data_IF_003104937960
#
_entry.id   IF_003104937960
#
_cell.length_a   1.000
_cell.length_b   1.000
_cell.length_c   1.000
_cell.angle_alpha   90.00
_cell.angle_beta   90.00
_cell.angle_gamma   90.00
#
_symmetry.space_group_name_H-M   'P 1'
#
loop_
_entity.id
_entity.type
_entity.pdbx_description
1 polymer ?
#
# COMPACT_ATOMS: atom_id res chain seq x y z
N UNK A 1 7.02 6.30 20.36
CA UNK A 1 6.45 5.79 19.40
C UNK A 1 6.24 6.29 18.15
N UNK A 2 6.32 5.65 16.80
CA UNK A 2 6.26 6.24 15.48
C UNK A 2 4.69 5.62 15.25
N UNK A 3 4.04 7.12 14.65
CA UNK A 3 2.75 7.13 14.00
C UNK A 3 2.23 6.14 12.97
N UNK A 4 3.00 5.96 12.13
CA UNK A 4 3.18 4.86 10.82
C UNK A 4 4.00 4.08 10.76
N UNK A 5 3.34 2.74 10.77
CA UNK A 5 4.03 1.18 11.07
C UNK A 5 5.56 1.29 10.32
N UNK A 6 5.69 2.24 8.82
CA UNK A 6 6.71 1.34 7.84
C UNK A 6 8.23 2.21 8.40
N UNK A 7 8.18 2.90 9.53
CA UNK A 7 9.79 3.34 9.81
C UNK A 7 10.41 2.48 10.90
N UNK A 8 9.68 1.53 11.15
CA UNK A 8 10.24 0.77 12.18
C UNK A 8 10.71 -0.56 11.67
N UNK A 9 9.75 -0.43 10.46
CA UNK A 9 10.47 -1.48 9.60
C UNK A 9 11.61 -1.61 8.74
N UNK A 10 12.02 -0.76 8.26
CA UNK A 10 13.77 -0.57 8.47
C UNK A 10 14.60 -0.45 8.98
N UNK A 11 14.44 -0.98 10.53
CA UNK A 11 15.29 -1.47 11.35
C UNK A 11 15.41 -2.78 11.47
N UNK A 12 14.34 -3.71 10.79
CA UNK A 12 13.92 -5.10 11.37
C UNK A 12 14.23 -5.72 9.58
N UNK A 13 13.92 -5.16 8.77
CA UNK A 13 13.61 -5.86 7.26
C UNK A 13 15.56 -5.40 6.76
N UNK A 14 16.24 -5.93 6.51
CA UNK A 14 17.63 -5.78 5.74
C UNK A 14 17.07 -5.58 4.47
N UNK A 15 18.02 -4.17 3.87
CA UNK A 15 17.17 -4.10 2.41
C UNK A 15 16.58 -3.47 2.22
N UNK A 16 15.13 -3.08 3.45
CA UNK A 16 14.15 -1.98 2.81
C UNK A 16 14.81 -0.30 3.31
N UNK A 17 14.80 0.37 2.30
CA UNK A 17 14.61 1.55 2.64
C UNK A 17 13.16 2.55 2.53
N UNK A 18 12.94 3.48 3.21
CA UNK A 18 12.05 4.54 3.48
C UNK A 18 12.13 5.92 3.86
N UNK A 19 11.86 7.02 2.53
CA UNK A 19 12.77 8.38 3.21
C UNK A 19 11.40 8.84 3.68
N UNK A 20 12.06 9.65 4.97
CA UNK A 20 11.69 10.13 6.06
C UNK A 20 11.69 11.46 6.42
N UNK A 21 10.51 12.64 6.11
CA UNK A 21 10.72 13.77 5.94
C UNK A 21 11.56 14.75 7.49
N UNK A 22 11.14 13.72 8.57
CA UNK A 22 11.65 14.69 9.67
C UNK A 22 10.89 12.99 10.75
N UNK A 23 10.34 14.06 12.17
CA UNK A 23 10.26 13.08 12.94
C UNK A 23 8.77 12.26 12.85
N UNK A 24 8.02 13.20 12.24
CA UNK A 24 6.92 12.15 11.14
C UNK A 24 6.42 13.14 10.00
N UNK A 25 5.76 12.27 9.45
CA UNK A 25 5.39 12.61 7.83
C UNK A 25 6.11 12.22 7.14
N UNK A 26 5.93 11.59 6.07
CA UNK A 26 6.72 11.38 4.79
C UNK A 26 6.29 11.84 3.16
N UNK A 27 5.04 12.62 3.92
CA UNK A 27 4.49 13.47 2.00
C UNK A 27 4.47 12.84 0.60
N UNK A 28 3.90 13.61 -0.38
CA UNK A 28 3.94 13.03 -1.13
C UNK A 28 4.29 13.75 -2.22
N UNK A 29 4.66 14.69 -2.33
CA UNK A 29 5.45 15.54 -3.48
C UNK A 29 6.82 15.77 -3.67
N UNK A 30 7.42 15.81 -4.56
CA UNK A 30 9.09 15.90 -4.94
C UNK A 30 9.88 14.88 -4.57
N UNK A 31 8.82 13.17 -5.25
CA UNK A 31 9.16 12.03 -4.80
C UNK A 31 9.44 11.79 -3.48
N UNK A 32 8.85 12.49 -2.66
CA UNK A 32 8.64 11.90 -0.99
C UNK A 32 7.55 11.54 -0.33
N UNK A 33 6.77 10.73 -1.37
CA UNK A 33 5.71 9.89 -1.23
C UNK A 33 5.95 9.01 -0.23
N UNK A 34 7.13 8.92 0.77
CA UNK A 34 7.86 7.48 1.10
C UNK A 34 8.31 6.97 0.62
N UNK A 35 9.13 7.61 -0.12
CA UNK A 35 10.12 6.94 -1.43
C UNK A 35 10.69 5.33 -0.51
N UNK A 36 9.96 3.96 -0.61
CA UNK A 36 9.96 2.99 -0.37
C UNK A 36 10.57 1.93 -1.11
N UNK A 37 11.93 1.85 -0.83
CA UNK A 37 12.97 0.53 -1.57
C UNK A 37 12.71 -0.85 -0.73
N UNK A 38 13.16 -1.93 -1.70
CA UNK A 38 13.29 -2.84 -1.18
C UNK A 38 14.33 -3.71 -1.66
N UNK A 39 15.77 -3.89 -1.24
CA UNK A 39 16.41 -4.21 -2.33
C UNK A 39 17.04 -3.41 -3.53
N UNK A 40 16.83 -1.99 -3.44
CA UNK A 40 17.26 -1.14 -4.39
C UNK A 40 16.10 -0.82 -5.48
N UNK A 41 14.91 -1.64 -5.60
CA UNK A 41 13.56 -1.52 -6.28
C UNK A 41 12.78 -0.49 -5.38
N UNK A 42 12.47 0.65 -6.03
CA UNK A 42 11.79 1.72 -5.53
C UNK A 42 10.14 1.24 -5.63
N UNK A 43 9.63 2.17 -4.57
CA UNK A 43 8.02 2.14 -4.69
C UNK A 43 7.47 3.29 -5.88
N UNK A 44 8.28 4.26 -6.31
CA UNK A 44 7.87 5.37 -7.07
C UNK A 44 7.49 5.00 -8.35
N UNK A 45 7.06 3.79 -8.52
CA UNK A 45 6.57 3.83 -9.56
C UNK A 45 5.46 2.41 -9.91
N UNK A 46 5.60 2.43 -8.19
CA UNK A 46 4.49 1.17 -8.40
C UNK A 46 5.24 -0.18 -8.56
N UNK A 47 6.23 -0.30 -7.83
CA UNK A 47 7.09 -1.97 -7.99
C UNK A 47 7.03 -2.45 -6.57
N UNK A 48 6.45 -1.94 -5.42
CA UNK A 48 6.68 -2.91 -4.38
C UNK A 48 4.71 -2.33 -3.67
N UNK A 49 3.99 -3.55 -3.44
CA UNK A 49 3.34 -3.36 -3.19
C UNK A 49 3.01 -3.31 -1.82
N UNK A 50 1.85 -2.76 -1.24
CA UNK A 50 1.76 -2.59 0.04
C UNK A 50 0.53 -2.82 0.43
N UNK A 51 0.20 -3.84 1.19
CA UNK A 51 -1.48 -4.70 1.43
C UNK A 51 -1.72 -4.29 3.01
N UNK A 52 -3.16 -4.34 2.97
CA UNK A 52 -3.62 -4.12 4.59
C UNK A 52 -4.94 -5.43 4.45
N UNK A 53 -4.41 -6.48 5.16
CA UNK A 53 -5.39 -8.03 5.76
C UNK A 53 -5.04 -8.26 4.05
N UNK A 54 -4.23 -7.88 2.95
CA UNK A 54 -4.31 -9.08 1.91
C UNK A 54 -4.73 -8.28 0.83
N UNK A 55 -5.27 -6.96 0.74
CA UNK A 55 -5.62 -6.13 0.05
C UNK A 55 -4.90 -4.87 -0.57
N UNK A 56 -4.39 -4.84 -2.07
CA UNK A 56 -3.98 -3.95 -1.96
C UNK A 56 -3.85 -2.02 -1.92
N UNK A 57 -3.14 -1.59 -1.49
CA UNK A 57 -2.89 -0.21 -0.97
C UNK A 57 -2.23 0.84 -1.44
N UNK A 58 -2.78 1.26 -3.09
CA UNK A 58 -2.07 2.22 -3.57
C UNK A 58 -2.50 3.03 -4.46
N UNK A 59 -2.24 4.46 -4.76
CA UNK A 59 -3.32 5.29 -5.58
C UNK A 59 -3.88 5.23 -6.82
N UNK A 60 -5.02 4.69 -7.29
CA UNK A 60 -5.12 4.35 -8.63
C UNK A 60 -4.59 5.30 -9.70
N UNK A 61 -4.30 6.60 -9.98
CA UNK A 61 -3.88 7.07 -10.65
C UNK A 61 -1.93 7.09 -10.84
N UNK A 62 -1.71 7.31 -9.78
CA UNK A 62 -0.34 7.51 -9.54
C UNK A 62 0.42 5.77 -8.95
N UNK A 63 -0.14 4.67 -8.83
CA UNK A 63 0.41 3.24 -8.59
C UNK A 63 0.85 2.95 -7.41
N UNK A 64 1.89 4.20 -6.91
CA UNK A 64 2.33 4.32 -5.33
C UNK A 64 1.31 4.07 -3.86
N UNK A 65 2.05 3.69 -2.95
CA UNK A 65 1.48 3.58 -1.58
C UNK A 65 1.68 4.71 -0.98
N UNK A 66 0.60 5.18 -0.21
CA UNK A 66 0.59 6.76 0.86
C UNK A 66 1.32 6.12 1.84
N UNK A 67 2.21 6.61 2.51
CA UNK A 67 3.31 5.97 3.65
C UNK A 67 2.32 6.87 4.89
N UNK A 68 1.85 7.79 5.01
CA UNK A 68 1.43 8.24 6.47
C UNK A 68 -0.35 7.88 6.14
N UNK A 69 -0.93 7.30 5.06
CA UNK A 69 -1.83 6.37 5.56
C UNK A 69 -1.96 5.11 6.31
N UNK A 70 -0.88 4.41 6.71
CA UNK A 70 -0.77 3.32 7.31
C UNK A 70 -0.38 3.37 9.13
N UNK A 71 -1.47 3.38 9.79
CA UNK A 71 -1.24 3.79 11.19
C UNK A 71 -0.57 2.11 12.14
N UNK A 72 0.18 3.11 12.62
CA UNK A 72 0.58 1.72 13.42
C UNK A 72 0.01 1.01 14.46
N UNK A 73 -1.20 1.57 14.80
CA UNK A 73 -2.08 0.79 15.71
C UNK A 73 -3.17 -0.32 15.42
N UNK A 74 -3.31 -0.15 14.29
CA UNK A 74 -3.97 -1.52 13.63
C UNK A 74 -3.51 -2.72 13.11
N UNK A 75 -1.77 -2.60 13.28
CA UNK A 75 -0.85 -3.73 12.96
C UNK A 75 -0.85 -4.91 14.14
N UNK A 76 -1.24 -5.66 13.87
CA UNK A 76 -0.68 -6.71 14.86
C UNK A 76 0.85 -7.35 14.42
N UNK A 77 1.04 -7.69 13.39
CA UNK A 77 2.35 -8.02 12.76
C UNK A 77 2.67 -6.99 11.04
N UNK A 78 3.75 -7.05 10.10
CA UNK A 78 3.98 -6.87 9.35
C UNK A 78 4.79 -8.10 8.49
N UNK A 79 4.26 -8.48 7.22
CA UNK A 79 4.50 -9.97 6.60
C UNK A 79 5.71 -9.39 5.80
N UNK A 80 6.63 -9.34 5.17
CA UNK A 80 7.53 -8.71 4.37
C UNK A 80 7.78 -10.44 3.29
N UNK A 81 7.74 -10.00 2.04
CA UNK A 81 7.88 -10.95 1.13
C UNK A 81 8.95 -10.19 0.13
N UNK A 82 10.05 -10.64 0.02
CA UNK A 82 11.10 -9.82 -0.83
C UNK A 82 11.74 -10.86 -2.03
N UNK A 83 11.46 -9.59 -3.59
CA UNK A 83 12.01 -10.30 -4.45
C UNK A 83 10.02 -10.31 -5.33
N UNK A 84 10.66 -11.37 -6.56
CA UNK A 84 8.77 -11.00 -7.56
C UNK A 84 7.92 -12.35 -6.27
N UNK A 85 6.86 -11.19 -6.21
CA UNK A 85 5.64 -12.04 -5.69
C UNK A 85 4.26 -11.80 -6.33
N UNK A 86 4.52 -11.83 -8.16
CA UNK A 86 3.27 -11.26 -8.89
C UNK A 86 2.41 -12.25 -9.17
N UNK A 87 2.73 -13.56 -9.06
CA UNK A 87 1.85 -14.91 -9.34
C UNK A 87 0.81 -14.86 -8.37
N UNK A 88 0.78 -14.42 -7.23
CA UNK A 88 -0.54 -14.22 -6.16
C UNK A 88 -0.85 -12.54 -5.76
N UNK A 89 0.14 -11.72 -5.77
CA UNK A 89 -0.23 -10.62 -5.53
C UNK A 89 -0.42 -9.64 -6.99
N UNK A 90 -0.24 -10.15 -8.15
CA UNK A 90 0.23 -9.08 -9.40
C UNK A 90 0.84 -8.18 -9.78
N UNK A 91 0.48 -7.02 -10.70
CA UNK A 91 1.19 -5.96 -10.71
C UNK A 91 1.60 -5.37 -9.44
N UNK A 92 2.74 -4.86 -9.57
CA UNK A 92 3.40 -3.56 -8.81
C UNK A 92 3.33 -4.72 -7.73
N UNK A 93 3.72 -5.78 -7.29
CA UNK A 93 4.41 -6.97 -6.27
C UNK A 93 5.51 -7.37 -7.02
N UNK A 94 6.06 -6.70 -7.94
CA UNK A 94 7.95 -7.27 -8.60
C UNK A 94 9.07 -7.13 -7.73
N UNK A 95 9.27 -6.40 -6.84
CA UNK A 95 10.06 -5.79 -5.98
C UNK A 95 9.59 -6.69 -4.19
N UNK A 96 8.37 -6.61 -4.19
CA UNK A 96 8.11 -7.47 -3.21
C UNK A 96 6.35 -7.21 -2.69
N UNK A 97 6.96 -7.39 -1.75
CA UNK A 97 5.03 -7.18 -1.00
C UNK A 97 5.07 -7.18 0.70
N UNK A 98 4.80 -6.13 1.55
CA UNK A 98 4.67 -5.82 2.76
C UNK A 98 2.85 -5.72 3.07
N UNK A 99 2.62 -6.93 3.76
CA UNK A 99 0.97 -6.91 4.53
C UNK A 99 1.36 -6.27 5.32
N UNK A 100 0.45 -5.40 5.75
CA UNK A 100 -0.12 -5.30 7.59
C UNK A 100 -1.03 -6.17 7.52
N UNK A 101 -0.78 -7.08 8.46
CA UNK A 101 -2.16 -7.98 8.98
C UNK A 101 -2.45 -7.07 10.55
N UNK A 102 -3.71 -7.04 10.24
CA UNK A 102 -4.70 -6.34 11.45
C UNK A 102 -4.47 -6.95 12.82
N UNK A 103 -4.83 -6.41 13.88
CA UNK A 103 -4.96 -7.10 15.34
C UNK A 103 -6.09 -7.43 15.59
N UNK A 104 -6.05 -8.48 15.96
CA UNK A 104 -7.52 -9.36 16.14
C UNK A 104 -7.27 -9.51 18.02
N UNK A 105 -8.63 -9.25 18.59
CA UNK A 105 -8.76 -10.30 20.02
C UNK A 105 -9.06 -11.38 20.24
N UNK A 106 -7.96 -12.34 20.48
CA UNK A 106 -8.24 -13.99 20.30
C UNK A 106 -8.94 -14.61 21.69
N UNK A 107 -8.90 -13.97 23.05
CA UNK A 107 -9.35 -13.98 24.17
C UNK A 107 -10.78 -13.44 24.20
N UNK A 108 -11.56 -13.87 24.97
CA UNK A 108 -13.04 -13.30 25.22
C UNK A 108 -12.59 -12.13 26.27
N UNK A 109 -13.49 -11.20 26.21
CA UNK A 109 -13.14 -9.78 26.88
C UNK A 109 -13.40 -8.08 26.04
N UNK A 110 -12.83 -7.26 26.79
CA UNK A 110 -12.68 -5.74 26.27
C UNK A 110 -11.15 -5.85 27.11
N UNK A 111 -10.40 -4.78 25.43
CA UNK A 111 -9.07 -4.09 25.94
C UNK A 111 -9.12 -3.20 25.28
N UNK A 112 -8.83 -2.24 26.68
CA UNK A 112 -8.72 -0.43 25.98
C UNK A 112 -7.41 -0.18 26.11
N UNK A 113 -6.70 0.39 24.81
CA UNK A 113 -4.84 1.50 25.28
C UNK A 113 -5.13 2.21 24.95
N UNK A 114 -4.75 2.72 25.37
CA UNK A 114 -4.41 4.47 25.32
C UNK A 114 -2.81 4.47 25.17
N UNK A 115 -2.58 5.61 24.58
CA UNK A 115 -1.23 6.34 23.92
C UNK A 115 -1.49 7.71 24.12
N UNK A 116 -0.43 7.81 25.27
CA UNK A 116 0.04 9.80 25.01
C UNK A 116 1.28 9.98 25.12
N UNK A 117 1.66 10.49 23.87
CA UNK A 117 3.45 11.23 24.04
C UNK A 117 3.14 12.48 23.90
N UNK A 118 4.20 13.10 24.55
CA UNK A 118 4.74 14.74 23.86
C UNK A 118 6.11 14.77 24.09
N UNK A 119 6.25 15.57 23.32
CA UNK A 119 7.99 15.69 22.83
C UNK A 119 8.35 17.02 21.90
N UNK A 120 9.75 17.29 21.67
CA UNK A 120 10.40 18.35 21.44
C UNK A 120 9.75 18.63 19.96
N UNK A 121 9.36 19.91 19.51
CA UNK A 121 8.91 20.65 18.64
C UNK A 121 7.52 20.56 18.36
N UNK A 122 7.11 20.35 19.33
CA UNK A 122 5.76 20.64 20.11
C UNK A 122 4.89 19.02 19.65
N UNK A 123 5.50 18.06 19.54
CA UNK A 123 5.21 16.75 19.13
C UNK A 123 4.24 15.81 20.30
N UNK A 124 3.28 16.00 19.31
CA UNK A 124 2.32 14.87 20.37
C UNK A 124 1.84 14.10 19.17
N UNK A 125 1.59 13.13 20.15
CA UNK A 125 1.23 11.60 19.72
C UNK A 125 0.05 11.27 20.81
N UNK A 126 -1.36 11.10 19.69
CA UNK A 126 -2.59 10.46 20.76
C UNK A 126 -3.09 9.54 20.21
N UNK A 127 -3.40 8.32 20.77
CA UNK A 127 -4.04 7.09 20.10
C UNK A 127 -4.97 6.55 20.95
N UNK A 128 -5.91 5.89 20.38
CA UNK A 128 -6.75 4.80 21.57
C UNK A 128 -7.49 3.54 20.50
N UNK A 129 -6.96 2.60 21.29
CA UNK A 129 -7.84 1.34 20.71
C UNK A 129 -8.77 0.61 21.72
N UNK A 130 -10.00 0.17 21.12
CA UNK A 130 -10.72 -0.49 22.30
C UNK A 130 -10.72 -1.81 21.13
N UNK A 131 -10.99 -3.11 21.86
CA UNK A 131 -11.13 -4.71 21.09
C UNK A 131 -12.09 -5.06 21.86
N UNK A 132 -12.94 -5.89 21.21
CA UNK A 132 -14.00 -6.89 21.71
C UNK A 132 -13.77 -8.16 21.15
N UNK A 133 -14.33 -8.78 22.03
CA UNK A 133 -14.70 -10.23 21.24
C UNK A 133 -15.74 -11.31 22.73
N UNK A 134 -16.76 -11.30 22.11
CA UNK A 134 -17.84 -11.81 22.62
C UNK A 134 -18.68 -12.98 21.97
N UNK A 135 -18.24 -14.41 22.51
CA UNK A 135 -18.44 -15.04 21.06
C UNK A 135 -17.97 -15.57 19.54
N UNK A 136 -18.77 -15.32 19.00
CA UNK A 136 -18.73 -15.26 17.49
C UNK A 136 -18.21 -13.79 17.54
N UNK A 137 -18.33 -13.27 17.74
CA UNK A 137 -18.25 -11.39 17.71
C UNK A 137 -16.63 -10.69 17.83
N UNK A 138 -16.31 -9.86 17.15
CA UNK A 138 -14.91 -9.13 17.40
C UNK A 138 -14.67 -8.17 16.98
N UNK A 139 -14.79 -7.05 17.34
CA UNK A 139 -14.65 -5.73 17.02
C UNK A 139 -13.46 -4.83 17.11
N UNK A 140 -12.29 -3.99 16.59
CA UNK A 140 -11.35 -3.63 17.03
C UNK A 140 -11.91 -1.76 16.32
N UNK A 141 -11.97 -0.88 17.21
CA UNK A 141 -12.21 0.14 16.91
C UNK A 141 -10.93 1.44 17.49
N UNK A 142 -10.28 2.28 16.38
CA UNK A 142 -9.31 2.48 16.48
C UNK A 142 -9.15 4.10 16.10
N UNK A 143 -8.40 5.33 17.39
CA UNK A 143 -8.63 6.61 16.79
C UNK A 143 -7.32 6.89 17.27
N UNK A 144 -6.68 7.93 16.07
CA UNK A 144 -5.09 8.66 16.38
C UNK A 144 -5.30 10.43 16.28
N UNK A 145 -4.68 11.35 16.95
CA UNK A 145 -4.22 12.41 16.48
C UNK A 145 -2.52 12.38 16.61
N UNK A 146 -2.12 13.39 15.18
CA UNK A 146 -0.22 12.88 15.74
C UNK A 146 0.04 14.33 15.05
N UNK A 147 1.05 15.36 15.80
CA UNK A 147 1.26 16.61 15.11
C UNK A 147 2.36 17.04 15.63
N UNK A 148 3.77 17.81 14.88
CA UNK A 148 4.81 18.39 14.99
C UNK A 148 5.16 19.30 14.33
N UNK A 149 5.38 20.27 14.92
CA UNK A 149 6.48 21.59 14.27
C UNK A 149 7.57 21.27 13.59
N UNK A 150 7.67 20.16 13.93
CA UNK A 150 9.66 19.76 12.69
C UNK A 150 10.61 20.06 13.40
N UNK A 151 11.74 19.74 13.20
CA UNK A 151 12.77 20.75 13.89
C UNK A 151 13.64 21.13 12.75
N UNK A 152 12.94 21.91 11.58
CA UNK A 152 13.49 22.68 10.48
C UNK A 152 11.74 23.27 10.37
N UNK A 153 12.02 24.83 9.56
CA UNK A 153 11.21 25.75 9.40
C UNK A 153 10.34 25.00 8.19
N UNK A 154 9.14 25.17 7.82
CA UNK A 154 8.42 24.11 6.92
C UNK A 154 8.23 22.69 6.52
N UNK A 155 8.33 22.29 7.92
CA UNK A 155 8.27 20.62 8.31
C UNK A 155 7.09 20.30 9.49
N UNK A 156 5.91 21.19 9.32
CA UNK A 156 4.58 20.53 10.60
C UNK A 156 4.01 19.59 9.51
N UNK A 157 3.48 18.95 10.39
CA UNK A 157 2.68 17.68 10.10
C UNK A 157 1.77 17.20 11.27
N UNK A 158 0.34 17.43 10.64
CA UNK A 158 -0.61 16.90 10.78
C UNK A 158 -1.42 15.92 10.78
N UNK A 159 -2.15 15.34 11.40
CA UNK A 159 -2.19 13.52 11.02
C UNK A 159 -3.74 13.02 12.05
N UNK A 160 -4.99 12.72 11.19
CA UNK A 160 -6.14 12.51 12.07
C UNK A 160 -6.64 10.72 11.56
N UNK A 161 -6.20 9.89 12.42
CA UNK A 161 -7.08 8.30 12.06
C UNK A 161 -8.08 7.99 12.44
N UNK A 162 -8.55 7.53 11.85
CA UNK A 162 -9.68 6.47 12.44
C UNK A 162 -9.86 4.78 11.23
N UNK A 163 -9.72 4.03 12.23
CA UNK A 163 -10.09 2.78 11.90
C UNK A 163 -10.91 2.04 12.84
N UNK A 164 -12.15 1.50 11.84
CA UNK A 164 -12.63 0.35 12.55
C UNK A 164 -12.63 -0.98 11.86
N UNK A 165 -12.99 -2.02 12.42
CA UNK A 165 -12.98 -3.76 11.98
C UNK A 165 -13.91 -4.74 13.01
N UNK A 166 -15.09 -5.25 11.84
CA UNK A 166 -16.20 -5.85 12.50
C UNK A 166 -15.62 -7.28 12.30
N UNK A 167 -16.50 -8.21 13.33
CA UNK A 167 -15.94 -9.70 12.73
C UNK A 167 -17.18 -10.87 13.02
N UNK A 168 -17.71 -11.36 12.52
CA UNK A 168 -18.60 -12.36 13.42
C UNK A 168 -17.98 -13.94 12.60
N UNK A 169 -18.08 -14.38 13.96
CA UNK A 169 -17.65 -16.17 13.34
C UNK A 169 -19.10 -16.83 13.54
N UNK A 170 -19.76 -17.58 12.11
CA UNK A 170 -21.01 -18.11 12.18
C UNK A 170 -21.10 -19.36 12.33
N UNK A 171 -19.62 -19.94 12.42
CA UNK A 171 -19.35 -21.26 12.49
C UNK A 171 -17.99 -21.89 12.72
N UNK A 172 -17.78 -22.63 13.11
CA UNK A 172 -16.05 -23.22 13.28
C UNK A 172 -14.95 -23.19 12.51
N UNK A 173 -16.13 -23.39 11.16
CA UNK A 173 -15.42 -23.10 9.66
C UNK A 173 -15.90 -22.07 8.81
N UNK A 174 -16.61 -20.60 9.17
CA UNK A 174 -16.56 -19.62 8.48
C UNK A 174 -17.05 -18.25 9.14
N UNK A 175 -16.42 -17.57 8.68
CA UNK A 175 -16.32 -16.28 9.32
C UNK A 175 -16.32 -15.04 8.34
N UNK A 176 -17.06 -13.65 8.45
CA UNK A 176 -17.52 -12.74 7.70
C UNK A 176 -16.77 -11.29 8.72
N UNK A 177 -16.25 -10.81 8.07
CA UNK A 177 -15.43 -9.30 8.62
C UNK A 177 -15.31 -8.32 7.74
N UNK A 178 -15.50 -7.23 8.16
CA UNK A 178 -15.30 -5.86 7.27
C UNK A 178 -15.18 -4.80 8.45
N UNK A 179 -13.88 -3.58 7.46
CA UNK A 179 -13.38 -2.94 7.99
C UNK A 179 -13.32 -1.88 7.87
N UNK A 180 -12.79 -0.74 8.18
CA UNK A 180 -13.02 0.74 7.01
C UNK A 180 -11.59 1.50 7.82
N UNK A 181 -10.81 1.94 7.22
CA UNK A 181 -9.96 2.95 7.59
C UNK A 181 -9.68 4.44 6.64
N UNK A 182 -10.21 5.23 7.61
CA UNK A 182 -9.77 7.10 6.97
C UNK A 182 -8.83 7.58 7.96
N UNK A 183 -7.70 8.03 7.29
CA UNK A 183 -6.56 9.18 7.29
C UNK A 183 -6.78 10.16 6.29
N UNK A 184 -6.70 11.36 7.76
CA UNK A 184 -6.41 12.86 7.11
C UNK A 184 -5.19 13.45 7.33
N UNK A 185 -4.23 13.84 6.60
CA UNK A 185 -3.38 14.71 7.16
C UNK A 185 -2.50 16.02 6.40
N UNK A 186 -2.23 16.86 7.05
CA UNK A 186 -1.60 18.52 6.37
C UNK A 186 -0.26 17.94 6.91
N UNK A 187 0.52 18.57 6.18
CA UNK A 187 2.17 18.15 5.97
C UNK A 187 2.65 19.56 5.15
N UNK A 188 3.59 20.18 5.48
CA UNK A 188 4.35 21.11 4.72
C UNK A 188 5.94 20.41 4.09
N UNK A 189 6.15 20.84 3.44
CA UNK A 189 7.30 20.48 2.95
C UNK A 189 8.84 21.46 2.72
N UNK A 190 9.81 20.79 3.66
CA UNK A 190 10.97 22.24 3.60
C UNK A 190 11.47 22.23 2.49
N UNK A 191 11.95 21.21 1.55
CA UNK A 191 12.59 21.34 0.98
C UNK A 191 14.41 20.74 1.68
N UNK A 192 15.52 20.93 0.77
CA UNK A 192 16.80 20.51 1.15
C UNK A 192 17.38 21.71 2.23
N UNK A 193 18.43 21.43 2.83
CA UNK A 193 18.59 22.56 3.86
C UNK A 193 19.20 23.20 3.09
N UNK A 194 20.13 22.96 1.50
CA UNK A 194 20.43 24.09 0.92
C UNK A 194 19.82 24.61 -0.18
N UNK A 195 18.68 24.49 -0.32
CA UNK A 195 17.81 24.74 -1.38
C UNK A 195 16.26 24.47 -0.64
N UNK A 196 16.13 25.37 0.35
CA UNK A 196 14.90 25.15 1.00
C UNK A 196 13.54 25.42 0.17
N UNK A 197 12.42 24.46 0.15
CA UNK A 197 11.23 24.69 -0.52
C UNK A 197 10.33 26.13 0.31
N UNK A 198 9.85 27.03 0.02
CA UNK A 198 9.10 28.25 0.09
C UNK A 198 7.39 27.91 -0.27
N UNK A 199 6.30 27.55 0.82
CA UNK A 199 4.63 27.45 0.61
C UNK A 199 4.40 26.36 0.21
N UNK A 200 5.39 25.44 0.02
CA UNK A 200 5.35 23.85 -0.21
C UNK A 200 4.42 23.09 0.94
N UNK A 201 3.10 22.95 -0.21
CA UNK A 201 1.69 21.69 1.52
C UNK A 201 1.14 20.93 1.54
N UNK A 202 0.45 20.04 1.62
CA UNK A 202 -0.57 19.14 1.22
C UNK A 202 -1.48 18.92 2.26
N UNK A 203 -2.71 18.94 1.81
CA UNK A 203 -3.79 18.20 2.46
C UNK A 203 -4.11 16.83 1.84
N UNK A 204 -3.90 15.99 2.78
CA UNK A 204 -4.35 14.42 1.60
C UNK A 204 -5.27 13.77 2.95
N UNK A 205 -6.47 12.79 2.04
CA UNK A 205 -7.66 12.31 2.37
C UNK A 205 -7.07 10.66 1.85
N UNK A 206 -6.84 9.65 2.82
CA UNK A 206 -7.26 8.23 2.18
C UNK A 206 -8.04 7.47 3.06
N UNK A 207 -8.76 6.92 1.80
CA UNK A 207 -9.90 5.63 3.11
C UNK A 207 -9.98 4.73 2.06
N UNK A 208 -10.23 3.88 2.74
CA UNK A 208 -10.38 1.96 2.69
C UNK A 208 -11.41 1.32 3.20
N UNK A 209 -12.32 0.44 2.40
CA UNK A 209 -13.13 -0.13 3.25
C UNK A 209 -13.43 -1.54 2.27
N UNK A 210 -13.49 -2.56 3.26
CA UNK A 210 -13.58 -4.55 3.14
C UNK A 210 -14.19 -4.84 3.74
N UNK A 211 -14.71 -5.71 2.94
CA UNK A 211 -15.56 -6.89 3.40
C UNK A 211 -14.89 -8.15 2.89
N UNK A 212 -14.71 -9.63 4.01
CA UNK A 212 -14.16 -10.84 3.53
C UNK A 212 -15.34 -11.65 4.23
N UNK A 213 -15.23 -12.59 3.58
CA UNK A 213 -16.14 -13.86 3.94
C UNK A 213 -15.04 -15.24 3.61
N UNK A 214 -14.58 -15.72 4.90
CA UNK A 214 -13.38 -16.91 5.08
C UNK A 214 -14.01 -18.25 5.39
N UNK A 215 -13.57 -19.03 4.65
CA UNK A 215 -13.87 -20.28 5.19
C UNK A 215 -12.22 -21.37 5.77
N UNK A 216 -12.23 -21.59 6.35
CA UNK A 216 -11.16 -22.85 7.21
C UNK A 216 -11.77 -23.95 7.51
N UNK A 217 -11.31 -25.11 6.84
CA UNK A 217 -11.57 -26.54 7.01
C UNK A 217 -10.16 -27.32 7.37
N UNK A 218 -10.14 -28.98 7.89
CA UNK A 218 -8.99 -29.21 7.83
C UNK A 218 -8.19 -29.26 6.64
N UNK A 219 -8.25 -29.39 5.87
CA UNK A 219 -7.37 -29.48 4.00
C UNK A 219 -8.00 -28.73 2.71
N UNK A 220 -8.78 -27.54 3.62
CA UNK A 220 -9.11 -26.51 2.95
C UNK A 220 -9.22 -25.19 3.30
N UNK A 221 -8.87 -24.08 2.18
CA UNK A 221 -9.23 -22.69 3.11
C UNK A 221 -8.96 -21.64 1.94
N UNK A 222 -10.34 -20.66 2.29
CA UNK A 222 -10.04 -19.12 1.47
C UNK A 222 -11.12 -18.50 1.66
N UNK A 223 -11.17 -17.27 0.97
CA UNK A 223 -11.69 -16.50 1.05
C UNK A 223 -12.66 -15.51 -0.12
N UNK A 224 -13.26 -14.73 0.10
CA UNK A 224 -14.01 -13.75 -0.97
C UNK A 224 -13.89 -12.62 -0.50
N UNK A 225 -13.50 -11.73 -1.20
CA UNK A 225 -13.27 -10.40 -0.49
C UNK A 225 -13.49 -9.54 -1.53
N UNK A 226 -14.37 -8.25 -0.95
CA UNK A 226 -14.07 -6.85 -2.01
C UNK A 226 -13.50 -5.86 -0.74
N UNK A 227 -12.84 -4.99 -1.54
CA UNK A 227 -12.68 -4.02 -1.07
C UNK A 227 -13.05 -2.75 -1.97
N UNK A 228 -12.82 -1.12 -1.37
CA UNK A 228 -13.02 -0.30 -2.07
C UNK A 228 -12.01 0.88 -1.33
N UNK A 229 -10.93 1.82 -1.88
CA UNK A 229 -10.02 2.74 -1.55
C UNK A 229 -10.05 3.80 -2.17
N UNK A 230 -9.93 4.65 -1.61
CA UNK A 230 -10.16 6.33 -2.24
C UNK A 230 -9.14 7.09 -1.70
N UNK A 231 -8.86 8.45 -2.33
CA UNK A 231 -8.15 9.57 -2.07
C UNK A 231 -8.43 10.78 -2.45
N UNK A 232 -8.15 11.78 -1.66
CA UNK A 232 -8.08 13.13 -2.31
C UNK A 232 -7.09 13.82 -1.94
N UNK A 233 -6.39 14.58 -2.77
CA UNK A 233 -5.20 15.29 -2.86
C UNK A 233 -5.19 16.49 -3.00
N UNK A 234 -4.93 18.02 -2.34
CA UNK A 234 -4.22 19.19 -2.68
C UNK A 234 -3.31 19.63 -2.13
N UNK A 235 -2.45 19.46 -2.94
CA UNK A 235 -1.31 20.02 -3.15
C UNK A 235 -0.46 21.30 -3.63
N UNK A 236 0.65 21.44 -3.13
CA UNK A 236 0.96 22.99 -3.60
C UNK A 236 2.71 22.87 -3.57
N UNK A 237 3.13 22.57 -4.55
CA UNK A 237 4.11 21.94 -4.88
C UNK A 237 5.52 23.38 -4.23
N UNK A 238 4.63 24.64 -4.12
CA UNK A 238 6.00 25.50 -3.84
C UNK A 238 7.07 25.50 -4.74
N UNK A 239 7.93 26.77 -4.08
CA UNK A 239 8.90 27.18 -5.11
C UNK A 239 10.33 27.07 -3.92
N UNK A 240 11.30 27.08 -4.63
CA UNK A 240 12.45 27.42 -4.19
C UNK A 240 12.72 28.98 -4.53
N UNK A 241 14.12 29.63 -3.91
CA UNK A 241 15.00 30.83 -4.17
C UNK A 241 16.20 30.49 -5.32
N UNK A 242 16.38 29.55 -5.76
CA UNK A 242 17.43 28.75 -6.69
C UNK A 242 17.19 29.17 -7.92
N UNK A 243 18.23 29.97 -8.71
CA UNK A 243 17.70 30.95 -10.08
C UNK A 243 18.10 29.64 -11.05
N UNK A 244 18.25 28.65 -10.84
CA UNK A 244 18.29 27.62 -11.74
C UNK A 244 17.48 26.79 -11.52
N UNK A 245 16.48 26.75 -10.48
CA UNK A 245 15.25 25.68 -10.29
C UNK A 245 14.10 26.13 -11.08
N UNK A 246 13.38 26.01 -12.18
CA UNK A 246 12.22 26.10 -12.40
C UNK A 246 10.84 26.28 -11.58
N UNK A 247 11.48 26.01 -10.51
CA UNK A 247 9.78 25.64 -9.67
C UNK A 247 9.47 27.14 -9.00
N UNK A 248 8.88 28.28 -9.93
CA UNK A 248 8.10 29.21 -9.48
C UNK A 248 6.90 29.05 -8.44
N UNK A 249 6.53 30.30 -8.10
CA UNK A 249 5.31 30.54 -7.25
C UNK A 249 4.17 29.90 -8.06
N UNK A 250 3.48 29.26 -8.53
CA UNK A 250 2.64 28.40 -8.91
C UNK A 250 1.09 29.31 -8.85
N UNK A 251 0.00 29.81 -9.70
CA UNK A 251 -1.35 30.21 -8.98
C UNK A 251 -1.63 29.38 -9.02
N UNK A 252 -1.99 27.88 -8.93
CA UNK A 252 -2.69 26.70 -8.98
C UNK A 252 -2.32 26.07 -7.95
N UNK A 253 -3.24 25.01 -7.36
CA UNK A 253 -3.06 23.53 -6.94
C UNK A 253 -3.41 22.62 -7.56
N UNK A 254 -2.58 21.59 -7.51
CA UNK A 254 -2.90 20.41 -7.99
C UNK A 254 -4.07 19.67 -6.84
N UNK A 255 -5.07 19.24 -7.92
CA UNK A 255 -6.20 18.75 -7.06
C UNK A 255 -6.68 17.33 -7.70
N UNK A 256 -6.55 16.00 -7.20
CA UNK A 256 -6.67 14.51 -7.34
C UNK A 256 -7.91 13.95 -6.40
N UNK A 257 -8.77 13.22 -7.48
CA UNK A 257 -9.24 12.23 -6.55
C UNK A 257 -9.10 11.12 -7.47
N UNK A 258 -8.25 10.08 -6.29
CA UNK A 258 -8.67 8.34 -7.33
C UNK A 258 -8.96 7.59 -6.42
N UNK A 259 -9.85 6.62 -6.95
CA UNK A 259 -10.10 5.67 -6.30
C UNK A 259 -9.57 3.80 -6.82
N UNK A 260 -9.63 3.15 -6.06
CA UNK A 260 -9.63 1.75 -6.44
C UNK A 260 -10.42 0.98 -5.85
N UNK A 261 -11.22 0.15 -6.42
CA UNK A 261 -12.10 -1.53 -5.68
C UNK A 261 -11.64 -2.28 -6.92
N UNK A 262 -11.94 -3.61 -5.68
CA UNK A 262 -11.29 -4.60 -6.20
C UNK A 262 -12.18 -5.95 -5.57
N UNK A 263 -12.48 -7.16 -6.34
CA UNK A 263 -13.12 -8.71 -6.10
C UNK A 263 -11.79 -9.43 -5.63
N UNK A 264 -11.70 -10.19 -4.87
CA UNK A 264 -10.72 -11.23 -4.77
C UNK A 264 -10.98 -12.46 -4.56
N UNK A 265 -11.08 -13.45 -5.04
CA UNK A 265 -11.40 -14.72 -4.33
C UNK A 265 -10.05 -15.91 -4.64
N UNK A 266 -10.06 -16.85 -3.60
CA UNK A 266 -8.83 -17.79 -3.38
C UNK A 266 -9.39 -19.30 -3.12
N UNK A 267 -8.74 -20.39 -3.19
CA UNK A 267 -9.02 -21.22 -2.60
C UNK A 267 -7.85 -21.94 -2.43
N UNK A 268 -7.44 -22.65 -1.17
CA UNK A 268 -6.16 -23.07 -1.41
C UNK A 268 -6.52 -24.88 -0.70
N UNK A 269 -5.98 -25.91 -1.05
CA UNK A 269 -6.44 -27.24 -0.79
C UNK A 269 -5.54 -28.12 -0.76
N UNK A 270 -5.42 -28.97 0.20
CA UNK A 270 -4.35 -30.06 0.47
C UNK A 270 -4.99 -31.23 -0.12
N UNK A 271 -4.21 -31.61 -1.70
CA UNK A 271 -5.08 -32.56 -2.20
C UNK A 271 -4.50 -34.23 -1.64
N UNK A 272 -3.47 -34.12 -1.42
CA UNK A 272 -2.83 -35.12 -1.01
C UNK A 272 -1.45 -34.85 -0.16
N UNK A 273 -1.16 -35.83 0.67
CA UNK A 273 0.13 -35.30 1.54
C UNK A 273 1.10 -34.65 1.14
N UNK A 274 1.53 -33.64 1.86
CA UNK A 274 2.21 -32.59 1.51
C UNK A 274 2.18 -31.92 0.41
N UNK A 275 1.15 -32.03 -0.04
CA UNK A 275 0.44 -30.63 -0.98
C UNK A 275 0.29 -29.61 -0.96
N UNK A 276 0.16 -28.41 -1.29
CA UNK A 276 -0.89 -27.22 -1.30
C UNK A 276 -0.72 -26.62 -2.67
N UNK A 277 -2.28 -26.64 -2.98
CA UNK A 277 -2.73 -26.03 -4.53
C UNK A 277 -3.48 -24.58 -3.52
N UNK A 278 -3.34 -24.02 -4.74
CA UNK A 278 -3.92 -22.33 -4.24
C UNK A 278 -4.33 -21.84 -5.77
N UNK A 279 -5.50 -21.89 -5.45
CA UNK A 279 -5.88 -21.03 -7.21
C UNK A 279 -6.69 -19.89 -6.67
N UNK A 280 -6.86 -18.71 -7.38
CA UNK A 280 -7.38 -17.59 -7.61
C UNK A 280 -7.83 -16.67 -9.04
N UNK A 281 -9.01 -15.91 -8.75
CA UNK A 281 -9.10 -14.96 -9.81
C UNK A 281 -9.41 -13.60 -8.57
N UNK A 282 -8.75 -12.51 -9.70
CA UNK A 282 -8.99 -11.02 -9.30
C UNK A 282 -9.41 -10.28 -10.54
N UNK A 283 -10.33 -9.43 -9.69
CA UNK A 283 -10.93 -8.10 -10.54
C UNK A 283 -10.42 -6.88 -10.05
N UNK A 284 -9.93 -5.68 -10.64
CA UNK A 284 -9.73 -4.77 -10.03
C UNK A 284 -9.98 -3.70 -11.17
N UNK A 285 -10.56 -2.38 -10.65
CA UNK A 285 -11.01 -1.27 -11.33
C UNK A 285 -10.27 -0.28 -10.55
N UNK A 286 -9.61 0.84 -11.41
CA UNK A 286 -8.68 2.11 -10.50
C UNK A 286 -8.42 2.66 -11.46
N UNK A 287 -8.11 4.26 -10.75
CA UNK A 287 -8.88 5.31 -11.72
C UNK A 287 -8.70 6.55 -11.02
N UNK A 288 -9.18 7.95 -11.61
CA UNK A 288 -9.14 8.94 -11.00
C UNK A 288 -9.21 10.21 -11.75
N UNK A 289 -9.18 11.19 -11.08
CA UNK A 289 -9.51 12.70 -11.74
C UNK A 289 -8.09 13.57 -11.21
N UNK A 290 -7.24 14.42 -12.09
CA UNK A 290 -6.53 15.10 -11.59
C UNK A 290 -6.72 16.60 -12.73
N UNK A 291 -6.31 17.91 -11.96
CA UNK A 291 -6.74 19.11 -12.15
C UNK A 291 -6.02 20.16 -11.37
N UNK A 292 -5.25 21.50 -12.12
CA UNK A 292 -4.93 21.85 -11.85
C UNK A 292 -5.80 23.78 -11.40
N UNK A 293 -6.17 23.38 -9.71
CA UNK A 293 -6.75 24.04 -9.71
C UNK A 293 -6.59 26.30 -9.48
N UNK A 294 -6.71 26.77 -10.18
CA UNK A 294 -6.50 28.28 -9.83
C UNK A 294 -7.16 29.28 -8.83
N UNK A 295 -5.89 29.78 -8.00
CA UNK A 295 -6.30 29.96 -7.12
C UNK A 295 -5.44 31.46 -6.92
N UNK A 296 -5.43 32.37 -7.43
CA UNK A 296 -4.77 33.72 -7.38
C UNK A 296 -4.88 33.71 -9.16
N UNK A 297 -4.58 35.17 -9.43
CA UNK A 297 -4.06 35.83 -10.41
C UNK A 297 -5.82 36.12 -11.51
N UNK A 298 -5.45 36.01 -12.49
CA UNK A 298 -6.65 36.36 -13.88
C UNK A 298 -7.62 35.05 -13.42
N UNK A 299 -7.14 33.77 -13.92
CA UNK A 299 -7.64 32.75 -13.85
C UNK A 299 -7.99 32.02 -12.66
N UNK A 300 -8.07 32.83 -11.42
CA UNK A 300 -8.51 32.45 -9.93
C UNK A 300 -10.40 31.45 -10.25
N UNK A 301 -10.17 30.30 -9.53
CA UNK A 301 -11.31 30.13 -9.66
C UNK A 301 -11.74 29.00 -10.75
N UNK A 302 -10.54 29.33 -11.81
CA UNK A 302 -10.82 28.31 -12.75
C UNK A 302 -10.24 26.84 -12.73
N UNK A 303 -10.54 25.81 -13.62
CA UNK A 303 -9.42 24.30 -13.76
C UNK A 303 -8.96 24.13 -14.80
N UNK A 304 -7.93 23.40 -14.33
CA UNK A 304 -7.34 22.77 -15.78
C UNK A 304 -7.06 21.46 -15.90
N UNK A 305 -8.00 20.98 -16.42
CA UNK A 305 -7.87 19.60 -17.03
C UNK A 305 -6.62 18.81 -17.14
N UNK A 306 -6.26 17.81 -15.95
CA UNK A 306 -5.07 16.95 -16.54
C UNK A 306 -5.50 15.19 -16.99
N UNK A 307 -6.28 14.36 -16.04
CA UNK A 307 -6.85 13.55 -17.00
C UNK A 307 -7.89 12.90 -16.22
N UNK A 308 -8.54 12.64 -16.55
CA UNK A 308 -10.02 11.98 -16.37
C UNK A 308 -10.17 10.51 -16.58
N UNK A 309 -9.05 9.01 -16.04
CA UNK A 309 -9.57 7.36 -16.29
C UNK A 309 -9.63 6.94 -15.52
N UNK A 310 -9.87 6.06 -16.08
CA UNK A 310 -10.10 4.58 -15.21
C UNK A 310 -9.75 3.18 -16.26
N UNK A 311 -9.46 2.02 -15.87
CA UNK A 311 -8.99 0.95 -15.99
C UNK A 311 -9.07 -0.03 -15.26
N UNK A 312 -9.38 -1.68 -16.33
CA UNK A 312 -9.12 -2.74 -15.30
C UNK A 312 -8.82 -3.62 -15.55
N UNK A 313 -8.17 -4.48 -14.52
CA UNK A 313 -7.37 -5.28 -14.56
C UNK A 313 -8.79 -6.58 -14.18
N UNK A 314 -8.00 -8.44 -14.84
CA UNK A 314 -8.30 -9.32 -14.25
C UNK A 314 -7.30 -10.01 -14.70
N UNK A 315 -7.56 -11.18 -13.47
CA UNK A 315 -6.93 -12.34 -13.26
C UNK A 315 -6.85 -13.80 -13.13
N UNK A 316 -6.10 -14.69 -13.14
CA UNK A 316 -6.54 -15.87 -12.79
C UNK A 316 -5.08 -16.53 -12.45
N UNK A 317 -5.08 -17.25 -11.00
CA UNK A 317 -3.58 -18.12 -10.92
C UNK A 317 -3.98 -19.03 -10.30
N UNK A 318 -2.27 -19.93 -10.43
CA UNK A 318 -2.45 -21.04 -9.93
C UNK A 318 -1.42 -21.66 -9.20
N UNK A 319 -1.02 -21.96 -7.92
CA UNK A 319 0.50 -21.69 -7.30
C UNK A 319 0.21 -23.22 -6.62
N UNK A 320 1.50 -24.31 -6.92
CA UNK A 320 1.59 -25.43 -6.58
C UNK A 320 2.48 -25.47 -5.67
N UNK A 321 2.02 -26.01 -4.21
CA UNK A 321 3.54 -26.08 -3.78
C UNK A 321 3.37 -28.20 -3.33
N UNK A 322 4.61 -28.83 -3.33
CA UNK A 322 4.69 -30.20 -3.08
C UNK A 322 6.34 -30.35 -2.06
N UNK A 323 5.68 -30.81 -0.76
CA UNK A 323 7.12 -31.77 -0.22
C UNK A 323 7.15 -32.85 -1.06
N UNK A 324 8.29 -33.24 -1.72
CA UNK A 324 8.45 -33.71 -2.63
C UNK A 324 9.23 -35.76 -1.87
N UNK A 325 9.60 -35.06 -0.54
CA UNK A 325 10.86 -35.75 0.16
C UNK A 325 10.25 -34.72 1.63
N UNK A 326 11.07 -35.37 2.65
CA UNK A 326 11.30 -34.49 3.87
C UNK A 326 12.33 -33.67 4.05
N UNK A 327 13.39 -33.55 2.88
CA UNK A 327 14.52 -32.65 2.14
C UNK A 327 14.48 -31.99 1.21
N UNK A 328 13.20 -31.96 0.21
CA UNK A 328 13.14 -31.28 -0.84
C UNK A 328 10.94 -30.67 -0.96
N UNK A 329 11.52 -29.80 -0.76
CA UNK A 329 9.90 -29.16 -1.58
C UNK A 329 10.59 -28.29 -2.67
N UNK A 330 9.20 -28.51 -3.76
CA UNK A 330 9.29 -27.83 -4.87
C UNK A 330 7.71 -27.18 -4.67
N UNK A 331 8.39 -25.59 -5.01
CA UNK A 331 7.00 -24.63 -5.53
C UNK A 331 6.98 -24.64 -7.07
N UNK A 332 5.85 -24.14 -7.23
CA UNK A 332 5.47 -24.02 -9.00
C UNK A 332 4.07 -23.15 -9.30
N UNK A 333 4.17 -21.99 -9.73
CA UNK A 333 2.85 -21.27 -9.95
C UNK A 333 2.79 -20.36 -11.27
N UNK A 334 1.75 -20.12 -11.68
CA UNK A 334 1.42 -19.22 -12.56
C UNK A 334 0.10 -18.63 -12.88
N UNK A 335 0.47 -17.38 -12.95
CA UNK A 335 -0.47 -15.84 -13.28
C UNK A 335 -1.02 -15.50 -14.76
N UNK A 336 -2.10 -15.46 -14.97
CA UNK A 336 -2.37 -15.08 -16.11
C UNK A 336 -3.36 -13.66 -16.03
N UNK A 337 -2.72 -12.42 -16.42
CA UNK A 337 -3.00 -11.32 -15.91
C UNK A 337 -3.25 -10.65 -17.34
N UNK A 338 -4.54 -9.72 -17.31
CA UNK A 338 -5.29 -8.99 -18.50
C UNK A 338 -5.66 -7.38 -17.81
N UNK A 339 -4.58 -6.51 -18.72
CA UNK A 339 -5.14 -5.02 -18.28
C UNK A 339 -5.77 -4.73 -20.01
N UNK A 340 -7.34 -3.65 -19.36
CA UNK A 340 -7.99 -3.27 -20.52
C UNK A 340 -7.21 -2.68 -21.63
N UNK A 341 -6.00 -1.64 -21.42
CA UNK A 341 -5.34 -1.41 -22.20
C UNK A 341 -4.23 -1.71 -23.03
N UNK A 342 -3.19 -2.55 -22.17
CA UNK A 342 -2.07 -2.57 -22.74
C UNK A 342 -2.26 -4.15 -22.86
N UNK A 343 -3.57 -4.94 -22.41
CA UNK A 343 -3.16 -6.72 -23.21
C UNK A 343 -2.57 -7.22 -21.92
N UNK A 344 -2.46 -9.15 -22.46
CA UNK A 344 -1.98 -9.52 -21.60
C UNK A 344 -0.78 -10.24 -21.18
N UNK A 345 -0.72 -10.39 -19.98
CA UNK A 345 0.61 -11.26 -19.45
C UNK A 345 0.77 -12.75 -18.64
N UNK A 346 1.86 -13.20 -19.32
CA UNK A 346 2.01 -14.41 -18.20
C UNK A 346 3.05 -14.38 -17.22
N UNK A 347 2.62 -14.32 -16.17
CA UNK A 347 3.50 -14.20 -14.88
C UNK A 347 3.89 -16.26 -14.18
N UNK A 348 4.87 -16.50 -14.81
CA UNK A 348 5.47 -17.68 -14.19
C UNK A 348 6.13 -17.68 -12.72
N UNK A 349 6.78 -18.86 -12.09
CA UNK A 349 7.40 -18.64 -11.08
C UNK A 349 7.83 -19.87 -10.74
N UNK A 350 8.97 -20.34 -10.29
CA UNK A 350 9.17 -21.77 -9.77
C UNK A 350 10.29 -21.59 -8.90
N UNK A 351 10.14 -22.67 -7.61
CA UNK A 351 11.28 -22.52 -6.26
C UNK A 351 11.19 -24.22 -6.25
N UNK A 352 12.59 -24.08 -5.43
CA UNK A 352 12.98 -25.56 -4.96
C UNK A 352 13.69 -25.01 -3.78
N UNK A 353 13.49 -25.55 -2.07
CA UNK A 353 13.61 -25.52 -1.09
C UNK A 353 14.43 -26.59 -0.75
N UNK A 354 15.89 -27.00 -0.23
CA UNK A 354 16.75 -28.25 0.19
C UNK A 354 16.17 -28.25 1.59
N UNK A 355 15.59 -28.70 2.52
CA UNK A 355 15.59 -28.99 4.00
C UNK A 355 17.35 -29.91 4.07
N UNK A 356 18.35 -29.29 4.60
CA UNK A 356 19.56 -30.00 5.07
C UNK A 356 19.73 -30.76 6.39
N UNK A 357 20.77 -31.08 7.33
CA UNK A 357 20.77 -31.28 7.96
C UNK A 357 21.36 -30.24 8.72
N UNK A 358 21.02 -30.39 10.31
CA UNK A 358 21.58 -29.08 11.25
C UNK A 358 20.52 -28.00 11.21
N UNK A 359 19.17 -28.01 10.58
CA UNK A 359 18.26 -26.86 10.40
C UNK A 359 19.02 -26.03 9.34
N UNK A 360 19.78 -26.19 8.40
CA UNK A 360 20.47 -25.76 7.19
C UNK A 360 19.38 -25.69 6.08
N UNK A 361 18.77 -24.40 5.62
CA UNK A 361 17.94 -24.66 3.90
C UNK A 361 17.99 -23.63 3.47
N UNK A 362 18.11 -24.34 1.97
CA UNK A 362 18.90 -23.75 0.71
C UNK A 362 17.76 -23.50 0.06
N UNK A 363 17.42 -22.05 -0.63
CA UNK A 363 16.06 -22.04 -1.40
C UNK A 363 16.84 -21.36 -2.54
N UNK A 364 16.60 -22.04 -3.93
CA UNK A 364 16.33 -21.19 -4.99
C UNK A 364 15.59 -21.16 -5.63
N UNK A 365 15.25 -20.00 -6.37
CA UNK A 365 13.64 -19.18 -6.88
C UNK A 365 13.67 -18.40 -8.41
N UNK A 366 13.01 -18.83 -9.29
CA UNK A 366 13.11 -17.95 -10.39
C UNK A 366 11.62 -17.45 -10.51
N UNK A 367 11.38 -16.40 -11.05
CA UNK A 367 9.65 -15.89 -11.41
C UNK A 367 9.91 -14.59 -12.43
N UNK A 368 8.94 -14.23 -12.90
CA UNK A 368 8.62 -13.26 -13.86
C UNK A 368 8.50 -12.32 -12.60
N UNK A 369 8.46 -10.96 -12.78
CA UNK A 369 8.26 -9.67 -11.88
C UNK A 369 7.92 -8.91 -12.79
N UNK A 370 6.41 -8.27 -12.28
CA UNK A 370 5.62 -7.48 -13.95
C UNK A 370 5.66 -6.36 -13.34
N UNK A 371 5.05 -5.56 -13.97
CA UNK A 371 4.15 -4.14 -13.61
C UNK A 371 3.71 -3.71 -14.80
N UNK A 372 2.56 -3.15 -14.77
CA UNK A 372 1.68 -2.18 -15.91
C UNK A 372 1.90 -0.92 -15.48
N UNK A 373 2.32 -0.18 -16.66
CA UNK A 373 2.13 1.48 -16.61
C UNK A 373 1.05 1.91 -15.74
N UNK A 374 1.37 3.28 -14.82
CA UNK A 374 0.51 3.69 -13.98
C UNK A 374 -0.65 4.69 -15.27
N UNK A 375 -1.73 5.00 -14.97
CA UNK A 375 -2.22 6.13 -15.22
C UNK A 375 -1.22 7.33 -15.49
N UNK A 376 -1.00 7.75 -14.41
CA UNK A 376 0.25 9.10 -14.47
C UNK A 376 1.32 8.59 -15.85
N UNK A 377 1.77 7.49 -15.35
CA UNK A 377 2.95 7.20 -16.67
C UNK A 377 2.23 7.42 -17.99
N UNK A 378 0.99 7.04 -18.60
CA UNK A 378 0.65 6.74 -19.45
C UNK A 378 0.07 8.09 -20.03
N UNK A 379 -0.54 9.22 -19.12
CA UNK A 379 -1.54 10.20 -19.42
C UNK A 379 -1.17 11.54 -18.87
N UNK A 380 -0.18 11.42 -18.05
CA UNK A 380 0.21 12.78 -17.25
C UNK A 380 1.94 13.05 -17.84
N UNK A 381 2.40 12.42 -18.17
CA UNK A 381 3.87 12.83 -17.90
C UNK A 381 3.80 13.01 -19.77
N UNK A 382 3.64 14.50 -19.98
CA UNK A 382 4.26 15.04 -20.61
C UNK A 382 3.85 14.73 -22.55
N UNK A 383 3.57 15.74 -22.73
CA UNK A 383 2.72 15.47 -24.60
C UNK A 383 4.30 15.94 -25.08
N UNK A 384 5.58 15.60 -24.68
CA UNK A 384 7.08 16.11 -25.18
C UNK A 384 7.34 14.13 -25.60
N UNK A 385 6.76 13.58 -25.27
CA UNK A 385 7.28 12.14 -25.68
C UNK A 385 6.37 10.93 -25.74
N UNK A 386 5.59 11.33 -26.83
CA UNK A 386 5.10 10.13 -27.33
C UNK A 386 5.60 9.49 -28.61
N UNK A 387 6.73 8.34 -27.73
CA UNK A 387 7.13 7.71 -27.92
C UNK A 387 5.78 6.06 -27.69
N UNK A 388 5.61 5.35 -28.90
CA UNK A 388 4.72 4.07 -28.41
C UNK A 388 5.12 3.86 -27.23
N UNK A 389 4.37 2.66 -26.32
CA UNK A 389 4.82 1.95 -25.44
C UNK A 389 5.89 1.11 -25.42
N UNK A 390 6.81 1.32 -25.60
CA UNK A 390 8.03 0.39 -25.48
C UNK A 390 7.55 -0.33 -24.54
N UNK A 391 7.38 -1.94 -24.78
CA UNK A 391 7.66 -3.19 -23.55
C UNK A 391 8.60 -3.16 -23.35
N UNK A 392 9.21 -2.93 -21.72
CA UNK A 392 10.65 -3.07 -21.92
C UNK A 392 9.92 -4.57 -21.11
N UNK A 393 10.43 -5.14 -21.49
CA UNK A 393 11.41 -6.83 -21.14
C UNK A 393 12.67 -6.33 -19.92
N UNK A 394 12.27 -6.10 -19.07
CA UNK A 394 13.62 -6.40 -18.12
C UNK A 394 13.69 -7.53 -17.70
#
# INVERSE_FOLDING_TARGET
MQPSILPILTQQVPGLFITARGIMGYGVSGGAAGGMSLRGIGSGSGRLMVLIDGHPQYMGLMGHPIADAYQSLMAERVEVLRGPASVLYGSNAMGGVINIVTRQLHEEGVKTNLNLGYGSFNTLQSEVTNRIRKGGFTSLISGSYNRTDGHRRNMGFEQYGGYAKLGYEFSPYWNIRGDVNVTHFNASQPGEVTDPMIDADQSITRGMTSVAVENRYERTSGAVSFFYNWGDHWINDGYTTNPDDKNNPKPYRFDSHDDMMGISWYQSAQLFTGNRLTAGVDYYRFGGKAQNRYVEGERNGEREHIVDKVQHEIAGYIDFRQDISHWLTLDAGIRIDHHSHIGTEWIPQAGLSFHLPGSIELKASAGKGFRYPTIREMYMLSLIHISEPTRRVV
#
